data_IF_173680595830
#
_entry.id   IF_173680595830
#
_cell.length_a   1.000
_cell.length_b   1.000
_cell.length_c   1.000
_cell.angle_alpha   90.00
_cell.angle_beta   90.00
_cell.angle_gamma   90.00
#
_symmetry.space_group_name_H-M   'P 1'
#
loop_
_entity.id
_entity.type
_entity.pdbx_description
1 polymer ?
#
# COMPACT_ATOMS: atom_id res chain seq x y z
N UNK A 1 0.82 -14.96 -22.79
CA UNK A 1 -0.35 -14.24 -22.46
C UNK A 1 -0.68 -13.60 -21.36
N UNK A 2 0.17 -14.03 -19.92
CA UNK A 2 0.17 -13.62 -18.56
C UNK A 2 0.80 -12.33 -18.26
N UNK A 3 1.53 -11.78 -19.51
CA UNK A 3 2.33 -10.40 -19.16
C UNK A 3 1.81 -9.29 -18.76
N UNK A 4 0.51 -8.99 -19.70
CA UNK A 4 -0.25 -8.08 -19.65
C UNK A 4 -1.10 -8.07 -17.90
N UNK A 5 -1.54 -8.89 -18.03
CA UNK A 5 -2.15 -8.94 -16.60
C UNK A 5 -1.61 -9.18 -15.37
N UNK A 6 -0.02 -9.51 -15.16
CA UNK A 6 0.97 -8.98 -14.50
C UNK A 6 1.44 -7.63 -14.17
N UNK A 7 1.14 -7.37 -15.42
CA UNK A 7 2.18 -5.63 -15.31
C UNK A 7 0.98 -4.86 -15.08
N UNK A 8 -0.13 -5.14 -15.11
CA UNK A 8 -1.50 -4.29 -14.49
C UNK A 8 -1.61 -4.72 -12.95
N UNK A 9 -1.66 -5.92 -12.44
CA UNK A 9 -1.54 -6.07 -10.97
C UNK A 9 -0.73 -5.98 -10.64
N UNK A 10 0.75 -5.90 -10.84
CA UNK A 10 1.71 -5.14 -10.20
C UNK A 10 2.12 -3.14 -10.64
N UNK A 11 1.44 -2.22 -11.04
CA UNK A 11 1.12 -1.52 -11.51
C UNK A 11 -0.09 -0.94 -9.99
N UNK A 12 -1.41 -1.41 -10.21
CA UNK A 12 -2.00 -1.56 -9.29
C UNK A 12 -1.42 -1.61 -7.38
N UNK A 13 -1.01 -2.67 -7.56
CA UNK A 13 -0.13 -2.93 -6.28
C UNK A 13 1.08 -1.64 -5.83
N UNK A 14 1.64 -1.39 -6.71
CA UNK A 14 2.27 -0.70 -6.80
C UNK A 14 1.95 0.75 -6.67
N UNK A 15 0.70 1.39 -6.75
CA UNK A 15 0.32 2.44 -7.10
C UNK A 15 -0.55 2.53 -5.44
N UNK A 16 -1.27 1.54 -5.07
CA UNK A 16 -2.29 1.31 -4.17
C UNK A 16 -1.04 1.67 -3.26
N UNK A 17 -0.28 0.54 -2.61
CA UNK A 17 0.88 0.47 -1.97
C UNK A 17 1.51 2.26 -1.21
N UNK A 18 1.83 2.95 -2.61
CA UNK A 18 2.54 4.48 -2.33
C UNK A 18 1.10 4.89 -1.99
N UNK A 19 -0.21 4.84 -2.30
CA UNK A 19 -0.96 5.47 -1.70
C UNK A 19 -1.24 5.58 -0.22
N UNK A 20 -1.47 3.86 0.57
CA UNK A 20 -1.37 3.52 2.16
C UNK A 20 0.23 4.32 2.83
N UNK A 21 1.09 4.23 1.69
CA UNK A 21 2.47 4.99 2.31
C UNK A 21 2.36 6.29 2.59
N UNK A 22 1.64 7.05 1.70
CA UNK A 22 1.63 8.40 1.91
C UNK A 22 0.58 8.67 2.98
N UNK A 23 -0.52 7.99 2.54
CA UNK A 23 -1.84 8.54 3.39
C UNK A 23 -2.47 7.58 3.79
N UNK A 24 -2.45 6.85 4.96
CA UNK A 24 -3.54 5.30 5.48
C UNK A 24 -4.87 5.84 5.87
N UNK A 25 -5.04 7.14 6.27
CA UNK A 25 -6.20 7.63 6.72
C UNK A 25 -7.26 6.93 5.97
N UNK A 26 -7.44 6.85 4.76
CA UNK A 26 -8.68 6.12 4.05
C UNK A 26 -8.74 5.23 4.60
N UNK A 27 -7.90 4.01 4.65
CA UNK A 27 -7.94 2.95 4.95
C UNK A 27 -7.68 2.21 6.50
N UNK A 28 -7.28 3.40 7.10
CA UNK A 28 -7.54 3.55 8.91
C UNK A 28 -8.67 4.30 9.47
N UNK A 29 -9.90 3.06 9.29
CA UNK A 29 -11.79 3.45 9.43
C UNK A 29 -11.61 4.09 10.69
N UNK A 30 -12.68 5.03 10.64
CA UNK A 30 -13.16 5.73 11.37
C UNK A 30 -13.45 5.15 13.14
N UNK A 31 -13.73 4.01 13.28
CA UNK A 31 -14.40 3.22 14.42
C UNK A 31 -13.23 3.34 15.49
N UNK A 32 -12.08 3.80 15.42
CA UNK A 32 -10.94 4.17 16.74
C UNK A 32 -11.38 5.54 16.83
N UNK A 33 -11.63 6.20 16.07
CA UNK A 33 -12.15 7.60 16.59
C UNK A 33 -13.30 7.70 17.43
N UNK A 34 -14.09 6.86 17.98
CA UNK A 34 -15.20 7.11 18.57
C UNK A 34 -14.96 6.91 20.20
N UNK A 35 -13.91 6.72 20.21
CA UNK A 35 -13.25 6.51 21.97
C UNK A 35 -12.44 7.91 22.38
N UNK A 36 -12.77 8.77 21.23
CA UNK A 36 -12.00 10.10 21.95
C UNK A 36 -10.70 10.27 21.53
N UNK A 37 -9.97 11.52 21.84
CA UNK A 37 -8.98 12.38 21.33
C UNK A 37 -7.44 11.52 22.18
N UNK A 38 -7.32 10.13 21.69
CA UNK A 38 -6.02 9.39 21.48
C UNK A 38 -5.08 9.99 21.25
N UNK A 39 -3.93 10.39 21.10
CA UNK A 39 -3.11 10.37 19.77
C UNK A 39 -2.70 9.24 19.14
N UNK A 40 -3.37 9.46 17.56
CA UNK A 40 -2.86 8.54 16.76
C UNK A 40 -1.85 7.44 17.25
N UNK A 41 -1.98 6.42 17.52
CA UNK A 41 -0.82 5.55 18.25
C UNK A 41 0.37 5.83 16.71
N UNK A 42 1.37 6.65 17.06
CA UNK A 42 2.25 6.58 16.28
C UNK A 42 3.20 5.76 15.64
N UNK A 43 3.39 5.09 16.62
CA UNK A 43 3.88 3.14 15.73
C UNK A 43 2.38 2.57 14.93
N UNK A 44 1.27 2.57 14.55
CA UNK A 44 0.50 2.02 14.03
C UNK A 44 0.84 2.68 12.61
N UNK A 45 0.90 3.99 12.67
CA UNK A 45 0.78 4.99 11.36
C UNK A 45 2.26 4.50 10.81
N UNK A 46 3.36 4.43 11.89
CA UNK A 46 4.66 3.96 10.38
C UNK A 46 4.36 2.41 10.24
N UNK A 47 3.59 1.72 10.88
CA UNK A 47 3.47 -0.01 10.43
C UNK A 47 2.58 0.19 9.03
N UNK A 48 1.62 1.21 8.81
CA UNK A 48 0.96 1.02 7.63
C UNK A 48 1.48 1.73 6.63
N UNK A 49 2.50 2.79 6.82
CA UNK A 49 3.23 3.12 5.88
C UNK A 49 4.63 2.33 5.66
N UNK A 50 5.48 1.44 6.55
CA UNK A 50 5.87 0.52 5.87
C UNK A 50 4.94 -0.35 5.50
N UNK A 51 3.91 -0.92 5.52
CA UNK A 51 3.22 -1.80 4.52
C UNK A 51 2.72 -1.52 3.15
N UNK A 52 2.62 -0.19 3.23
CA UNK A 52 2.35 0.48 2.06
C UNK A 52 3.49 0.69 1.29
N UNK A 53 4.60 0.42 1.27
CA UNK A 53 5.86 0.68 0.91
C UNK A 53 6.43 -0.91 0.43
N UNK A 54 5.98 -1.88 1.29
CA UNK A 54 6.36 -3.19 1.02
C UNK A 54 5.35 -3.39 0.17
N UNK A 55 4.32 -3.57 -0.14
CA UNK A 55 3.05 -3.60 -1.28
C UNK A 55 3.63 -2.75 -1.88
N UNK A 56 4.28 -1.63 -2.50
CA UNK A 56 4.54 -0.60 -3.53
C UNK A 56 5.93 -1.78 -4.22
N UNK A 57 6.89 -2.03 -3.57
CA UNK A 57 7.94 -2.72 -3.77
C UNK A 57 7.73 -3.89 -4.35
N UNK A 58 6.59 -4.69 -3.84
CA UNK A 58 6.09 -6.04 -5.04
C UNK A 58 5.38 -5.45 -6.02
N UNK A 59 4.67 -4.93 -5.92
CA UNK A 59 4.24 -4.55 -7.27
C UNK A 59 5.09 -3.99 -8.61
N UNK A 60 6.00 -3.13 -7.80
CA UNK A 60 7.23 -2.49 -8.95
C UNK A 60 8.01 -3.45 -9.58
N UNK A 61 8.32 -5.10 -8.41
CA UNK A 61 9.40 -6.13 -9.02
C UNK A 61 7.83 -6.77 -9.62
N UNK A 62 6.80 -7.23 -9.77
CA UNK A 62 5.92 -7.83 -10.91
C UNK A 62 5.70 -7.07 -11.79
N UNK A 63 5.91 -6.20 -12.10
CA UNK A 63 5.76 -5.28 -13.55
C UNK A 63 6.84 -5.43 -13.97
N UNK A 64 8.04 -5.29 -13.43
CA UNK A 64 9.39 -4.82 -13.74
C UNK A 64 10.07 -6.78 -14.63
N UNK A 65 9.34 -7.56 -13.24
CA UNK A 65 9.94 -8.80 -13.66
C UNK A 65 8.92 -9.19 -15.15
N UNK A 66 7.98 -9.16 -15.64
CA UNK A 66 6.54 -9.18 -16.40
C UNK A 66 7.56 -8.51 -17.88
N UNK A 67 8.02 -7.58 -17.14
CA UNK A 67 8.42 -6.59 -18.48
C UNK A 67 9.60 -7.06 -19.66
N UNK A 68 10.94 -7.74 -18.19
CA UNK A 68 11.76 -8.60 -18.90
C UNK A 68 11.30 -9.74 -19.37
N UNK A 69 10.45 -10.47 -19.18
CA UNK A 69 9.87 -11.68 -19.55
C UNK A 69 9.43 -11.81 -21.01
#
# INVERSE_FOLDING_TARGET
MLLLPAILLGSLLGTGGLLVAYDPTPLCDFRDFARGPEPLDQHGLFLWRCGGVAVAAVGLCLSTLALLA
#
